data_IF_688881039653
#
_entry.id   IF_688881039653
#
_cell.length_a   1.000
_cell.length_b   1.000
_cell.length_c   1.000
_cell.angle_alpha   90.00
_cell.angle_beta   90.00
_cell.angle_gamma   90.00
#
_symmetry.space_group_name_H-M   'P 1'
#
loop_
_entity.id
_entity.type
_entity.pdbx_description
1 polymer ?
#
# COMPACT_ATOMS: atom_id res chain seq x y z
N UNK A 1 49.37 13.12 28.63
CA UNK A 1 49.48 11.44 28.87
C UNK A 1 48.08 11.47 28.65
N UNK A 2 47.87 10.35 27.78
CA UNK A 2 46.08 9.51 27.39
C UNK A 2 45.72 8.54 28.55
N UNK A 3 44.59 8.07 29.23
CA UNK A 3 44.65 6.83 29.83
C UNK A 3 43.82 6.20 29.13
N UNK A 4 43.71 4.72 29.69
CA UNK A 4 42.45 3.93 29.01
C UNK A 4 41.86 3.58 30.42
N UNK A 5 40.65 3.70 30.05
CA UNK A 5 39.61 3.46 31.53
C UNK A 5 38.37 2.39 31.44
N UNK A 6 38.06 2.15 32.39
CA UNK A 6 36.50 1.65 32.26
C UNK A 6 35.15 1.87 33.53
N UNK A 7 34.08 2.46 32.97
CA UNK A 7 33.15 2.96 33.94
C UNK A 7 32.41 1.83 33.85
N UNK A 8 32.14 1.74 35.19
CA UNK A 8 30.89 1.06 34.96
C UNK A 8 29.66 1.47 35.62
N UNK A 9 28.68 0.98 34.98
CA UNK A 9 27.15 1.08 35.65
C UNK A 9 26.53 0.13 36.67
N UNK A 10 26.53 0.06 37.75
CA UNK A 10 26.09 -0.72 38.89
C UNK A 10 24.81 -1.24 38.70
N UNK A 11 23.96 -0.46 38.42
CA UNK A 11 22.43 -0.51 38.41
C UNK A 11 22.30 -1.32 36.97
N UNK A 12 22.81 -1.49 35.77
CA UNK A 12 22.51 -1.84 34.72
C UNK A 12 23.87 -3.48 34.48
N UNK A 13 24.94 -3.14 35.42
CA UNK A 13 25.64 -4.32 34.48
C UNK A 13 26.12 -4.12 33.33
N UNK A 14 26.68 -2.69 33.11
CA UNK A 14 27.22 -2.36 31.62
C UNK A 14 28.57 -1.57 31.77
N UNK A 15 29.38 -1.97 31.47
CA UNK A 15 31.04 -1.36 31.26
C UNK A 15 31.11 -0.08 29.96
N UNK A 16 31.60 0.85 30.14
CA UNK A 16 31.85 1.85 28.91
C UNK A 16 33.66 1.51 28.80
N UNK A 17 33.77 1.39 27.61
CA UNK A 17 35.70 1.13 27.58
C UNK A 17 35.88 2.55 26.86
N UNK A 18 36.76 3.80 27.38
CA UNK A 18 37.16 4.67 26.39
C UNK A 18 38.68 5.28 27.33
N UNK A 19 38.88 6.19 25.87
CA UNK A 19 40.31 7.15 26.26
C UNK A 19 40.06 8.40 26.56
N UNK A 20 40.80 8.96 27.92
CA UNK A 20 40.33 10.28 28.15
C UNK A 20 41.57 11.07 29.08
N UNK A 21 42.44 11.77 28.85
CA UNK A 21 43.61 12.72 29.94
C UNK A 21 43.03 12.85 30.91
N UNK A 22 41.58 12.99 31.40
CA UNK A 22 41.03 12.66 32.81
C UNK A 22 40.13 11.58 32.83
N UNK A 23 40.08 10.94 32.89
CA UNK A 23 38.87 9.51 33.33
C UNK A 23 37.58 10.17 33.84
N UNK A 24 38.25 10.74 35.57
CA UNK A 24 36.98 11.20 36.33
C UNK A 24 36.05 12.52 35.62
N UNK A 25 36.89 13.16 35.31
CA UNK A 25 36.08 14.34 34.15
C UNK A 25 35.24 13.38 33.53
N UNK A 26 35.39 12.89 32.89
CA UNK A 26 34.54 11.58 32.23
C UNK A 26 33.23 11.22 32.60
N UNK A 27 34.07 10.23 34.13
CA UNK A 27 32.99 9.77 34.56
C UNK A 27 31.81 11.10 34.96
N UNK A 28 32.25 12.43 35.34
CA UNK A 28 31.20 13.42 35.79
C UNK A 28 29.95 13.51 34.91
N UNK A 29 30.85 13.60 33.44
CA UNK A 29 29.81 14.08 31.90
C UNK A 29 29.43 12.87 31.82
N UNK A 30 29.56 11.52 31.73
CA UNK A 30 28.63 10.43 32.15
C UNK A 30 27.51 10.55 32.60
N UNK A 31 27.42 10.58 34.35
CA UNK A 31 26.69 10.89 35.33
C UNK A 31 25.90 11.92 34.73
N UNK A 32 26.36 12.91 34.25
CA UNK A 32 24.68 13.80 33.62
C UNK A 32 23.88 13.03 32.84
N UNK A 33 24.18 12.26 32.31
CA UNK A 33 23.20 11.32 30.98
C UNK A 33 22.95 10.05 31.95
N UNK A 34 23.06 9.80 32.44
CA UNK A 34 22.84 8.12 33.43
C UNK A 34 22.01 8.54 34.44
N UNK A 35 20.89 7.74 34.85
CA UNK A 35 20.17 7.79 35.78
C UNK A 35 21.03 6.36 36.69
N UNK A 36 22.11 5.64 35.97
CA UNK A 36 22.45 4.89 36.94
C UNK A 36 23.47 5.23 37.85
N UNK A 37 24.09 4.43 38.96
CA UNK A 37 25.39 4.97 39.84
C UNK A 37 26.79 4.50 39.03
N UNK A 38 27.29 5.43 37.87
CA UNK A 38 28.74 4.96 37.58
C UNK A 38 29.78 5.47 38.81
N UNK A 39 30.34 4.47 38.44
CA UNK A 39 32.18 4.34 38.66
C UNK A 39 33.28 3.97 37.94
N UNK A 40 33.84 4.14 37.90
CA UNK A 40 35.69 4.23 37.46
C UNK A 40 36.50 3.37 38.31
N UNK A 41 36.33 1.76 37.22
CA UNK A 41 36.89 0.94 38.32
C UNK A 41 37.78 -0.01 37.54
N UNK A 42 38.55 0.62 36.43
CA UNK A 42 39.69 0.49 36.04
C UNK A 42 40.17 2.06 35.30
N UNK A 43 41.87 2.32 35.46
CA UNK A 43 42.39 3.22 34.64
C UNK A 43 43.56 2.35 34.52
N UNK A 44 44.06 2.82 32.95
CA UNK A 44 45.79 2.51 33.01
C UNK A 44 46.29 3.90 32.25
N UNK A 45 47.39 4.52 32.66
CA UNK A 45 48.19 5.12 31.76
C UNK A 45 49.07 4.60 30.80
N UNK A 46 48.65 5.34 29.33
CA UNK A 46 49.77 5.35 28.34
C UNK A 46 50.41 6.49 28.36
N UNK A 47 52.14 5.83 27.34
CA UNK A 47 52.50 6.72 27.31
C UNK A 47 52.14 7.68 25.69
N UNK A 48 51.68 6.96 25.04
CA UNK A 48 50.97 7.88 23.87
C UNK A 48 50.08 8.03 23.23
N UNK A 49 49.50 8.93 22.81
CA UNK A 49 47.98 9.22 22.15
C UNK A 49 47.32 8.16 21.19
N UNK A 50 48.34 7.69 20.11
CA UNK A 50 48.23 7.16 18.84
C UNK A 50 47.77 5.60 19.66
N UNK A 51 48.93 4.89 20.46
CA UNK A 51 48.70 3.92 20.88
C UNK A 51 47.57 3.72 22.05
N UNK A 52 46.89 4.76 22.38
CA UNK A 52 45.66 4.65 23.31
C UNK A 52 44.57 4.58 22.26
N UNK A 53 44.27 5.58 21.36
CA UNK A 53 42.85 4.82 20.34
C UNK A 53 42.89 3.66 19.75
N UNK A 54 44.47 3.09 18.96
CA UNK A 54 44.45 1.79 18.66
C UNK A 54 44.19 0.46 19.93
N UNK A 55 44.82 0.96 20.98
CA UNK A 55 44.08 0.13 21.81
C UNK A 55 43.01 0.28 22.41
N UNK A 56 42.34 0.94 22.65
CA UNK A 56 40.65 1.06 22.71
C UNK A 56 39.65 0.78 21.58
N UNK A 57 40.27 1.03 19.95
CA UNK A 57 39.39 0.05 19.02
C UNK A 57 39.94 -1.25 18.86
N UNK A 58 41.02 -1.86 19.37
CA UNK A 58 41.39 -3.37 19.54
C UNK A 58 40.61 -3.92 20.66
N UNK A 59 40.75 -3.37 21.98
CA UNK A 59 39.87 -3.96 22.68
C UNK A 59 38.18 -3.87 22.67
N UNK A 60 37.60 -2.93 21.63
CA UNK A 60 36.28 -3.12 21.44
C UNK A 60 36.06 -3.93 20.29
N UNK A 61 36.74 -4.21 19.92
CA UNK A 61 36.80 -5.04 18.39
C UNK A 61 36.98 -6.84 19.34
N UNK A 62 37.46 -7.15 20.40
CA UNK A 62 37.74 -7.92 20.81
C UNK A 62 36.65 -8.48 21.62
N UNK A 63 35.93 -7.23 22.92
CA UNK A 63 35.09 -7.28 23.21
C UNK A 63 33.58 -7.66 22.46
N UNK A 64 33.45 -7.15 21.20
CA UNK A 64 32.47 -7.55 19.84
C UNK A 64 32.69 -8.71 19.85
N UNK A 65 33.29 -9.46 19.11
CA UNK A 65 33.86 -10.92 18.65
C UNK A 65 33.43 -12.00 19.72
N UNK A 66 33.35 -11.74 21.05
CA UNK A 66 33.12 -12.47 22.32
C UNK A 66 31.62 -12.12 22.07
N UNK A 67 31.19 -11.25 21.88
CA UNK A 67 29.50 -11.17 22.11
C UNK A 67 29.08 -10.29 23.43
N UNK A 68 29.66 -9.44 23.46
CA UNK A 68 29.67 -8.53 24.89
C UNK A 68 29.26 -7.22 24.36
N UNK A 69 28.85 -7.08 23.19
CA UNK A 69 28.58 -5.96 22.79
C UNK A 69 27.08 -5.45 23.31
N UNK A 70 27.28 -4.26 24.07
CA UNK A 70 25.44 -3.65 23.85
C UNK A 70 24.81 -2.73 22.83
N UNK A 71 25.26 -1.01 23.20
CA UNK A 71 25.31 -0.32 22.41
C UNK A 71 26.34 0.69 22.22
N UNK A 72 26.60 1.23 21.39
CA UNK A 72 27.71 2.63 21.13
C UNK A 72 28.86 2.15 21.57
N UNK A 73 29.31 2.54 22.70
CA UNK A 73 30.74 1.85 23.70
C UNK A 73 30.51 1.33 24.71
N UNK A 74 29.36 1.01 25.12
CA UNK A 74 28.71 0.09 25.83
C UNK A 74 28.88 -1.49 25.72
N UNK A 75 29.39 -2.04 26.86
CA UNK A 75 29.67 -3.43 26.85
C UNK A 75 29.09 -4.30 28.50
N UNK A 76 28.65 -4.96 28.26
CA UNK A 76 27.94 -6.00 29.09
C UNK A 76 29.03 -6.24 30.18
N UNK A 77 28.82 -5.89 31.43
CA UNK A 77 30.04 -6.10 32.82
C UNK A 77 30.71 -7.31 33.08
N UNK A 78 31.72 -8.01 32.68
CA UNK A 78 32.36 -9.51 33.48
C UNK A 78 33.31 -8.94 34.06
N UNK A 79 33.64 -9.77 35.05
CA UNK A 79 35.09 -10.28 35.24
C UNK A 79 36.07 -9.85 34.02
N UNK A 80 35.80 -10.52 33.14
CA UNK A 80 36.62 -11.41 31.76
C UNK A 80 37.01 -9.39 31.22
N UNK A 81 35.69 -9.30 30.90
CA UNK A 81 36.22 -7.82 31.07
C UNK A 81 36.95 -6.57 31.04
N UNK A 82 37.34 -6.76 32.65
CA UNK A 82 38.46 -5.99 33.24
C UNK A 82 39.46 -6.87 33.12
N UNK A 83 39.74 -8.13 33.27
CA UNK A 83 41.01 -9.18 32.51
C UNK A 83 41.61 -8.64 31.53
N UNK A 84 40.80 -8.68 30.32
CA UNK A 84 41.14 -8.47 29.08
C UNK A 84 41.44 -6.85 29.15
N UNK A 85 41.03 -6.07 29.57
CA UNK A 85 41.78 -4.56 29.01
C UNK A 85 42.53 -4.47 30.00
N UNK A 86 42.79 -5.00 31.42
CA UNK A 86 43.92 -4.69 32.21
C UNK A 86 45.43 -5.51 31.87
N UNK A 87 45.12 -6.91 30.91
CA UNK A 87 46.53 -7.79 30.51
C UNK A 87 46.82 -7.27 28.86
N UNK A 88 45.95 -6.71 28.27
CA UNK A 88 46.43 -5.87 26.94
C UNK A 88 46.51 -4.47 27.61
N UNK A 89 46.48 -3.94 28.55
CA UNK A 89 47.29 -2.30 28.54
C UNK A 89 48.42 -2.92 29.55
N UNK A 90 48.78 -3.36 30.30
CA UNK A 90 50.28 -4.23 30.67
C UNK A 90 50.92 -4.31 29.74
N UNK A 91 50.49 -5.23 28.51
CA UNK A 91 51.17 -5.55 27.32
C UNK A 91 51.98 -4.70 26.52
N UNK A 92 50.96 -3.87 26.58
CA UNK A 92 51.32 -2.02 25.27
C UNK A 92 52.01 -1.59 26.39
N UNK A 93 52.65 -1.17 27.80
CA UNK A 93 53.37 -0.41 28.49
C UNK A 93 54.16 -1.55 28.93
N UNK A 94 54.58 -2.43 28.36
CA UNK A 94 55.87 -2.98 28.59
C UNK A 94 56.65 -3.12 27.39
N UNK A 95 55.94 -3.09 26.42
CA UNK A 95 56.46 -3.05 24.72
C UNK A 95 56.49 -1.87 23.92
N UNK A 96 56.52 -0.97 24.84
CA UNK A 96 56.98 0.47 24.93
C UNK A 96 58.14 0.68 24.27
N UNK A 97 59.27 0.01 23.77
CA UNK A 97 60.54 -0.35 23.15
C UNK A 97 60.61 -1.14 21.89
N UNK A 98 59.29 -1.61 21.07
CA UNK A 98 59.05 -2.63 20.10
C UNK A 98 58.08 -1.95 19.37
N UNK A 99 58.91 -1.42 18.62
CA UNK A 99 58.44 -0.37 17.14
C UNK A 99 56.91 -1.06 16.62
N UNK A 100 56.01 -0.65 16.83
CA UNK A 100 54.39 -1.41 16.18
C UNK A 100 54.58 -1.68 15.08
N UNK A 101 54.29 -3.00 14.40
CA UNK A 101 54.60 -3.43 12.86
C UNK A 101 53.41 -2.28 12.12
N UNK A 102 54.07 -1.33 11.48
CA UNK A 102 53.34 -0.73 10.90
C UNK A 102 52.35 -1.25 9.90
N UNK A 103 51.50 -2.09 10.65
CA UNK A 103 50.60 -2.73 9.74
C UNK A 103 49.54 -1.87 8.70
N UNK A 104 49.76 -1.87 7.55
CA UNK A 104 49.15 -0.92 6.53
C UNK A 104 48.37 -0.35 6.90
N UNK A 105 48.51 0.56 7.18
CA UNK A 105 46.56 1.07 7.27
C UNK A 105 46.07 1.73 6.24
N UNK A 106 47.18 2.02 4.88
CA UNK A 106 46.84 2.42 3.68
C UNK A 106 46.20 1.48 2.98
N UNK A 107 46.55 0.12 3.05
CA UNK A 107 46.17 -1.13 2.32
C UNK A 107 44.35 -1.28 2.80
N UNK A 108 44.59 -1.53 4.31
CA UNK A 108 43.37 -1.83 4.69
C UNK A 108 41.95 -0.41 4.64
N UNK A 109 42.39 0.86 4.04
CA UNK A 109 42.01 2.07 3.54
C UNK A 109 41.34 1.84 2.22
N UNK A 110 42.41 1.29 1.24
CA UNK A 110 42.25 0.88 0.04
C UNK A 110 41.18 -0.06 0.17
N UNK A 111 40.81 -1.31 0.53
CA UNK A 111 40.25 -2.45 0.79
C UNK A 111 38.83 -1.92 0.83
N UNK A 112 38.65 -0.79 2.21
CA UNK A 112 37.05 -0.54 2.43
C UNK A 112 36.68 0.82 1.83
N UNK A 113 37.82 1.63 0.83
CA UNK A 113 36.96 2.19 0.16
C UNK A 113 36.13 1.57 -1.30
N UNK A 114 36.97 0.06 -1.93
CA UNK A 114 36.64 -0.62 -2.69
C UNK A 114 35.27 -1.07 -2.50
N UNK A 115 35.50 -1.79 -1.16
CA UNK A 115 33.96 -2.21 -1.05
C UNK A 115 32.83 -1.66 -0.60
N UNK A 116 32.81 -0.14 0.11
CA UNK A 116 31.95 0.68 -0.50
C UNK A 116 31.33 0.99 -1.73
N UNK A 117 32.74 1.43 -2.81
CA UNK A 117 32.44 1.28 -4.12
C UNK A 117 31.47 0.17 -4.29
N UNK A 118 31.86 -0.80 -4.32
CA UNK A 118 31.12 -2.19 -4.83
C UNK A 118 29.33 -2.18 -4.18
N UNK A 119 29.39 -2.13 -2.71
CA UNK A 119 28.27 -1.35 -2.28
C UNK A 119 27.63 -0.50 -3.06
N UNK A 120 27.71 0.78 -3.04
CA UNK A 120 27.08 1.77 -3.82
C UNK A 120 26.53 0.82 -5.31
N UNK A 121 27.60 0.62 -6.17
CA UNK A 121 27.10 -0.14 -7.27
C UNK A 121 25.78 -1.03 -7.20
N UNK A 122 26.21 -2.08 -6.34
CA UNK A 122 25.32 -3.00 -6.24
C UNK A 122 23.58 -2.15 -5.62
N UNK A 123 23.57 -1.82 -5.21
CA UNK A 123 22.44 -0.79 -4.46
C UNK A 123 22.15 0.22 -5.74
N UNK A 124 22.76 0.50 -6.09
CA UNK A 124 22.03 1.06 -7.73
C UNK A 124 21.49 0.60 -8.30
N UNK A 125 21.73 -0.66 -8.86
CA UNK A 125 21.58 -1.66 -9.88
C UNK A 125 20.17 -2.19 -9.03
N UNK A 126 19.99 -2.84 -7.75
CA UNK A 126 19.21 -2.84 -7.20
C UNK A 126 17.81 -2.41 -7.42
N UNK A 127 18.27 -0.73 -7.06
CA UNK A 127 17.27 0.41 -7.57
C UNK A 127 16.73 0.34 -9.16
N UNK A 128 17.62 0.25 -9.58
CA UNK A 128 17.12 0.07 -10.97
C UNK A 128 15.97 -1.16 -11.33
N UNK A 129 16.55 -2.27 -11.05
CA UNK A 129 15.82 -3.34 -11.31
C UNK A 129 14.38 -3.27 -10.52
N UNK A 130 14.26 -2.68 -9.14
CA UNK A 130 12.91 -2.32 -8.58
C UNK A 130 11.73 -1.65 -9.45
N UNK A 131 12.67 -0.52 -10.28
CA UNK A 131 11.87 0.73 -10.77
C UNK A 131 11.67 0.16 -12.44
N UNK A 132 12.42 -0.63 -12.79
CA UNK A 132 11.46 -1.78 -13.95
C UNK A 132 10.55 -2.94 -13.62
N UNK A 133 10.64 -3.36 -12.81
CA UNK A 133 9.92 -4.56 -12.25
C UNK A 133 8.47 -3.42 -12.07
N UNK A 134 8.48 -2.42 -11.08
CA UNK A 134 7.64 -1.64 -11.05
C UNK A 134 6.49 -1.31 -12.27
N UNK A 135 7.36 -0.68 -13.38
CA UNK A 135 6.79 -0.38 -14.64
C UNK A 135 6.04 -1.56 -15.60
N UNK A 136 7.13 -2.44 -15.45
CA UNK A 136 6.22 -4.04 -15.87
C UNK A 136 4.95 -4.42 -15.01
N UNK A 137 5.02 -3.90 -14.11
CA UNK A 137 3.81 -4.58 -13.58
C UNK A 137 2.61 -3.32 -13.88
N UNK A 138 2.95 -2.32 -14.41
CA UNK A 138 2.26 -1.12 -14.56
C UNK A 138 1.53 -1.56 -15.15
N UNK A 139 2.53 -1.91 -16.72
CA UNK A 139 1.91 -2.25 -17.79
C UNK A 139 0.87 -3.62 -17.91
N UNK A 140 1.58 -4.70 -17.12
CA UNK A 140 0.44 -6.09 -16.96
C UNK A 140 -0.69 -5.05 -16.41
N UNK A 141 -1.28 -4.35 -15.42
CA UNK A 141 -2.10 -3.80 -14.60
C UNK A 141 -2.79 -3.16 -16.10
N UNK A 142 -2.44 -2.72 -17.20
CA UNK A 142 -3.51 -1.69 -17.77
C UNK A 142 -3.59 -2.77 -19.14
N UNK A 143 -2.45 -3.74 -19.55
CA UNK A 143 -3.12 -4.68 -20.27
C UNK A 143 -4.42 -5.62 -19.89
N UNK A 144 -4.42 -5.54 -18.42
CA UNK A 144 -4.93 -6.53 -17.88
C UNK A 144 -6.73 -5.97 -17.77
N UNK A 145 -6.83 -4.72 -17.61
CA UNK A 145 -7.79 -3.38 -17.05
C UNK A 145 -8.33 -3.87 -18.98
N UNK A 146 -7.38 -3.84 -20.62
CA UNK A 146 -8.25 -3.31 -21.03
C UNK A 146 -8.43 -5.24 -21.77
N UNK A 147 -7.57 -5.94 -21.49
CA UNK A 147 -8.69 -7.10 -21.71
C UNK A 147 -9.89 -7.73 -21.41
N UNK A 148 -10.11 -7.19 -19.78
CA UNK A 148 -11.98 -7.02 -19.39
C UNK A 148 -12.14 -5.86 -19.84
N UNK A 149 -12.07 -4.81 -20.49
CA UNK A 149 -12.71 -4.19 -20.90
C UNK A 149 -13.57 -4.55 -22.39
N UNK A 150 -12.43 -4.91 -22.90
CA UNK A 150 -12.88 -5.96 -24.46
C UNK A 150 -14.13 -7.56 -24.19
N UNK A 151 -13.39 -7.69 -23.20
CA UNK A 151 -14.51 -9.16 -22.62
C UNK A 151 -15.90 -8.94 -21.70
N UNK A 152 -16.03 -7.43 -21.43
CA UNK A 152 -17.35 -6.99 -21.09
C UNK A 152 -17.83 -6.27 -22.11
N UNK A 153 -17.40 -6.03 -23.60
CA UNK A 153 -17.84 -5.60 -24.93
C UNK A 153 -18.56 -6.84 -25.46
N UNK A 154 -17.83 -7.51 -25.43
CA UNK A 154 -17.99 -9.01 -26.35
C UNK A 154 -18.97 -9.28 -25.56
N UNK A 155 -19.01 -9.38 -24.19
CA UNK A 155 -20.06 -10.22 -23.38
C UNK A 155 -22.00 -9.03 -23.46
N UNK A 156 -21.76 -7.58 -23.48
CA UNK A 156 -22.91 -6.74 -23.57
C UNK A 156 -23.25 -6.85 -25.56
N UNK A 157 -22.24 -7.46 -26.31
CA UNK A 157 -22.90 -7.53 -27.93
C UNK A 157 -23.41 -9.00 -27.41
N UNK A 158 -23.00 -10.11 -27.33
CA UNK A 158 -23.79 -11.02 -27.25
C UNK A 158 -25.41 -11.16 -26.64
N UNK A 159 -24.97 -10.27 -25.25
CA UNK A 159 -26.41 -10.36 -24.81
C UNK A 159 -27.70 -9.65 -25.52
N UNK A 160 -26.73 -8.47 -26.53
CA UNK A 160 -27.56 -7.54 -27.36
C UNK A 160 -28.28 -8.41 -28.29
N UNK A 161 -27.82 -9.33 -28.75
CA UNK A 161 -27.65 -10.50 -30.26
C UNK A 161 -28.68 -11.11 -29.03
N UNK A 162 -28.92 -12.03 -28.44
CA UNK A 162 -29.90 -12.73 -28.03
C UNK A 162 -30.79 -12.49 -27.65
N UNK A 163 -31.21 -10.97 -27.01
CA UNK A 163 -32.42 -9.69 -26.95
C UNK A 163 -33.05 -9.85 -28.51
N UNK A 164 -32.31 -9.92 -29.44
CA UNK A 164 -33.03 -9.35 -30.89
C UNK A 164 -33.71 -10.19 -31.01
N UNK A 165 -32.57 -11.49 -30.82
CA UNK A 165 -33.19 -12.90 -31.44
C UNK A 165 -34.43 -13.36 -30.70
N UNK A 166 -34.38 -13.07 -29.64
CA UNK A 166 -36.13 -13.28 -28.48
C UNK A 166 -36.79 -12.93 -29.26
N UNK A 167 -36.69 -11.38 -29.68
CA UNK A 167 -37.75 -10.34 -30.10
C UNK A 167 -38.09 -10.29 -31.18
N UNK A 168 -37.22 -10.94 -32.27
CA UNK A 168 -37.44 -11.58 -33.33
C UNK A 168 -38.17 -12.71 -33.96
N UNK A 169 -38.73 -13.46 -32.88
CA UNK A 169 -39.17 -14.49 -32.61
C UNK A 169 -40.87 -14.30 -33.31
N UNK A 170 -41.58 -13.89 -33.91
CA UNK A 170 -42.64 -14.14 -34.08
C UNK A 170 -43.63 -12.80 -34.70
N UNK A 171 -42.62 -11.64 -35.65
CA UNK A 171 -43.63 -11.27 -36.10
C UNK A 171 -44.88 -11.01 -36.62
N UNK A 172 -44.76 -12.68 -37.31
CA UNK A 172 -45.69 -13.02 -38.20
C UNK A 172 -46.51 -13.62 -37.55
N UNK A 173 -46.57 -13.98 -36.07
CA UNK A 173 -47.85 -14.45 -35.16
C UNK A 173 -48.45 -13.54 -34.37
N UNK A 174 -47.93 -11.91 -34.58
CA UNK A 174 -48.13 -10.75 -33.60
C UNK A 174 -49.55 -10.43 -34.27
N UNK A 175 -50.61 -11.53 -33.89
CA UNK A 175 -52.07 -10.23 -33.47
C UNK A 175 -52.18 -10.54 -32.02
N UNK A 176 -52.34 -9.56 -31.23
CA UNK A 176 -52.97 -9.57 -29.94
C UNK A 176 -52.40 -9.88 -28.97
N UNK A 177 -51.52 -8.88 -27.89
CA UNK A 177 -51.80 -8.78 -26.60
C UNK A 177 -51.34 -9.60 -25.48
N UNK A 178 -51.06 -10.93 -25.90
CA UNK A 178 -51.00 -12.14 -25.08
C UNK A 178 -50.17 -13.25 -24.75
N UNK A 179 -49.20 -13.21 -25.85
CA UNK A 179 -47.68 -14.03 -25.34
C UNK A 179 -46.99 -13.64 -24.42
N UNK A 180 -46.69 -11.96 -24.01
CA UNK A 180 -45.79 -11.35 -23.39
C UNK A 180 -45.87 -12.26 -21.65
N UNK A 181 -46.82 -12.50 -21.17
CA UNK A 181 -46.92 -13.01 -19.81
C UNK A 181 -46.16 -14.09 -19.94
N UNK A 182 -45.98 -15.14 -20.89
CA UNK A 182 -45.80 -16.61 -20.85
C UNK A 182 -43.88 -16.15 -20.36
N UNK A 183 -43.64 -15.18 -21.46
CA UNK A 183 -41.86 -15.33 -21.31
C UNK A 183 -41.66 -14.74 -20.40
N UNK A 184 -42.12 -14.31 -19.16
CA UNK A 184 -41.83 -13.48 -18.41
C UNK A 184 -40.23 -13.90 -17.82
N UNK A 185 -40.62 -15.42 -17.05
CA UNK A 185 -40.10 -16.33 -16.58
C UNK A 185 -38.46 -16.89 -17.38
N UNK A 186 -38.12 -16.50 -18.63
CA UNK A 186 -37.19 -16.70 -19.49
C UNK A 186 -36.43 -15.18 -19.50
N UNK A 187 -37.07 -13.87 -19.26
CA UNK A 187 -36.67 -12.40 -19.57
C UNK A 187 -36.39 -11.84 -18.29
N UNK A 188 -36.44 -12.30 -16.88
CA UNK A 188 -35.97 -12.07 -16.01
C UNK A 188 -34.60 -12.31 -15.42
N UNK A 189 -34.30 -13.85 -15.80
CA UNK A 189 -32.78 -14.24 -15.40
C UNK A 189 -31.78 -13.45 -16.38
N UNK A 190 -32.02 -12.60 -17.45
CA UNK A 190 -31.17 -12.34 -18.64
C UNK A 190 -31.15 -10.58 -17.50
N UNK A 191 -32.27 -9.71 -17.40
CA UNK A 191 -32.02 -8.74 -16.93
C UNK A 191 -31.70 -8.78 -15.56
N UNK A 192 -31.69 -9.74 -14.86
CA UNK A 192 -31.36 -9.70 -13.47
C UNK A 192 -29.40 -9.59 -13.72
N UNK A 193 -29.43 -10.88 -14.67
CA UNK A 193 -27.78 -10.68 -14.98
C UNK A 193 -27.20 -9.65 -15.40
N UNK A 194 -27.78 -8.55 -16.19
CA UNK A 194 -27.64 -7.24 -16.51
C UNK A 194 -27.61 -6.29 -15.73
N UNK A 195 -28.19 -6.43 -14.53
CA UNK A 195 -28.34 -5.28 -13.14
C UNK A 195 -28.55 -6.08 -12.11
N UNK A 196 -27.40 -6.22 -11.48
CA UNK A 196 -27.66 -7.96 -10.29
C UNK A 196 -27.69 -6.85 -9.07
N UNK A 197 -27.41 -5.22 -9.21
CA UNK A 197 -27.96 -4.20 -7.88
C UNK A 197 -28.87 -4.06 -7.84
N UNK A 198 -30.23 -4.35 -8.74
CA UNK A 198 -31.04 -3.60 -8.78
C UNK A 198 -32.16 -4.42 -8.87
N UNK A 199 -33.09 -4.73 -7.88
CA UNK A 199 -34.63 -5.34 -7.82
C UNK A 199 -35.27 -4.53 -8.36
N UNK A 200 -35.92 -4.81 -9.62
CA UNK A 200 -37.04 -4.16 -9.99
C UNK A 200 -38.42 -4.60 -9.48
N UNK A 201 -38.94 -3.33 -8.92
CA UNK A 201 -39.87 -3.47 -8.14
C UNK A 201 -41.31 -3.06 -8.59
N UNK A 202 -41.39 -3.10 -9.83
CA UNK A 202 -42.50 -3.09 -10.76
C UNK A 202 -41.88 -3.91 -12.37
N UNK A 203 -42.64 -4.31 -12.71
CA UNK A 203 -42.70 -4.61 -13.98
C UNK A 203 -42.81 -3.56 -15.49
N UNK A 204 -43.49 -2.41 -14.84
CA UNK A 204 -43.02 -0.92 -15.55
C UNK A 204 -41.26 -0.31 -16.00
N UNK A 205 -40.99 -0.41 -14.91
CA UNK A 205 -39.70 -0.29 -14.50
C UNK A 205 -38.74 -0.90 -15.47
N UNK A 206 -39.13 -3.01 -15.57
CA UNK A 206 -38.53 -3.39 -16.21
C UNK A 206 -38.73 -3.00 -17.69
N UNK A 207 -39.63 -2.98 -18.05
CA UNK A 207 -39.85 -2.23 -19.49
C UNK A 207 -39.24 -1.06 -19.71
N UNK A 208 -39.43 0.15 -18.92
CA UNK A 208 -39.13 1.44 -19.23
C UNK A 208 -37.37 1.01 -19.29
N UNK A 209 -36.27 0.08 -18.46
CA UNK A 209 -35.36 0.17 -18.66
C UNK A 209 -34.56 -0.97 -19.79
N UNK A 210 -35.76 -1.90 -20.41
CA UNK A 210 -35.33 -2.34 -21.42
C UNK A 210 -35.23 -1.19 -22.77
N UNK A 211 -36.24 -0.72 -22.94
CA UNK A 211 -36.64 0.35 -23.71
C UNK A 211 -35.53 1.51 -23.90
N UNK A 212 -34.72 2.03 -22.42
CA UNK A 212 -33.65 2.59 -22.43
C UNK A 212 -32.58 2.29 -23.18
N UNK A 213 -32.13 0.75 -22.73
CA UNK A 213 -30.70 -0.08 -23.18
C UNK A 213 -31.22 0.15 -24.60
N UNK A 214 -32.31 -0.61 -25.10
CA UNK A 214 -32.54 -0.48 -26.66
C UNK A 214 -32.40 0.57 -27.47
N UNK A 215 -32.50 1.89 -27.06
CA UNK A 215 -32.56 3.03 -27.49
C UNK A 215 -30.81 3.71 -27.23
N UNK A 216 -30.34 2.63 -26.27
CA UNK A 216 -28.76 3.62 -26.13
C UNK A 216 -28.07 3.14 -27.28
N UNK A 217 -28.33 1.58 -27.32
CA UNK A 217 -27.89 0.63 -28.59
C UNK A 217 -27.94 0.63 -30.12
N UNK A 218 -29.00 1.62 -29.63
CA UNK A 218 -29.69 1.91 -31.18
C UNK A 218 -28.89 3.29 -31.90
N UNK A 219 -28.18 3.56 -31.06
CA UNK A 219 -27.74 5.39 -31.95
C UNK A 219 -26.60 4.72 -32.85
N UNK A 220 -26.14 3.50 -33.14
CA UNK A 220 -25.55 3.43 -34.22
C UNK A 220 -26.26 2.82 -35.70
N UNK A 221 -27.41 2.31 -35.67
CA UNK A 221 -27.75 1.16 -36.69
C UNK A 221 -29.13 1.36 -36.92
N UNK A 222 -30.13 1.95 -35.97
CA UNK A 222 -31.77 2.11 -35.72
C UNK A 222 -32.18 3.65 -35.82
N UNK A 223 -31.94 4.10 -36.61
CA UNK A 223 -31.98 5.52 -36.71
C UNK A 223 -34.20 5.52 -37.51
N UNK A 224 -34.46 4.36 -37.60
CA UNK A 224 -35.89 4.44 -38.03
C UNK A 224 -36.84 4.10 -37.00
N UNK A 225 -36.75 4.05 -35.47
CA UNK A 225 -37.52 3.66 -34.61
C UNK A 225 -37.79 5.24 -33.88
N UNK A 226 -38.84 5.65 -33.63
CA UNK A 226 -39.47 6.40 -33.10
C UNK A 226 -40.34 6.29 -31.95
N UNK A 227 -40.02 6.67 -30.93
CA UNK A 227 -40.78 6.36 -29.99
C UNK A 227 -42.05 7.18 -29.30
N UNK A 228 -42.98 8.00 -29.42
CA UNK A 228 -43.97 8.86 -29.21
C UNK A 228 -44.56 8.72 -27.94
N UNK A 229 -44.72 9.57 -26.88
CA UNK A 229 -45.64 9.08 -26.03
C UNK A 229 -47.08 9.81 -26.44
N UNK A 230 -47.91 9.16 -26.25
CA UNK A 230 -49.08 9.35 -26.12
C UNK A 230 -49.55 9.44 -25.19
N UNK A 231 -50.49 10.41 -24.73
CA UNK A 231 -51.07 10.87 -23.78
C UNK A 231 -52.83 9.88 -24.18
N UNK A 232 -52.86 9.34 -22.80
CA UNK A 232 -54.47 8.31 -22.73
C UNK A 232 -55.58 9.68 -22.77
N UNK A 233 -56.50 9.79 -23.45
CA UNK A 233 -57.80 10.63 -23.04
C UNK A 233 -57.99 9.92 -22.12
N UNK A 234 -58.65 11.40 -21.00
CA UNK A 234 -59.99 10.58 -20.39
C UNK A 234 -58.89 10.24 -18.42
N UNK A 235 -57.49 9.72 -18.60
CA UNK A 235 -57.34 9.07 -17.44
C UNK A 235 -56.64 10.53 -16.32
N UNK A 236 -57.74 11.28 -15.88
CA UNK A 236 -56.88 11.64 -14.63
C UNK A 236 -57.52 11.18 -13.28
N UNK A 237 -56.35 10.15 -12.90
CA UNK A 237 -56.07 9.59 -11.50
C UNK A 237 -56.34 10.75 -10.43
N UNK A 238 -56.96 10.77 -9.78
CA UNK A 238 -57.30 11.95 -8.18
C UNK A 238 -56.68 10.49 -7.59
N UNK A 239 -55.02 10.80 -6.55
CA UNK A 239 -54.95 10.28 -5.75
C UNK A 239 -55.17 11.14 -4.31
N UNK A 240 -55.88 10.42 -3.64
CA UNK A 240 -56.44 11.10 -2.12
C UNK A 240 -55.28 10.41 -1.21
N UNK A 241 -54.82 11.45 -0.87
CA UNK A 241 -53.71 11.50 -0.01
C UNK A 241 -54.69 11.85 1.26
N UNK A 242 -54.40 10.95 2.07
CA UNK A 242 -54.73 10.72 3.92
C UNK A 242 -54.02 11.93 4.57
N UNK A 243 -54.61 13.41 4.98
CA UNK A 243 -54.09 14.30 6.18
C UNK A 243 -53.24 13.39 6.90
N UNK A 244 -52.08 14.05 7.61
CA UNK A 244 -51.21 14.20 8.69
C UNK A 244 -51.64 15.14 9.44
N UNK A 245 -51.62 15.20 11.31
CA UNK A 245 -51.95 16.32 11.70
C UNK A 245 -50.65 17.35 11.88
N UNK A 246 -50.04 17.93 11.19
CA UNK A 246 -48.96 18.64 11.05
C UNK A 246 -49.16 20.12 9.92
N UNK A 247 -50.07 21.23 10.20
CA UNK A 247 -50.39 22.31 9.63
C UNK A 247 -49.33 22.74 8.12
N UNK A 248 -48.99 22.29 7.56
CA UNK A 248 -47.95 23.05 6.02
C UNK A 248 -48.75 22.22 5.12
N UNK A 249 -49.42 23.35 4.48
CA UNK A 249 -49.79 23.80 3.19
C UNK A 249 -49.36 23.06 1.94
N UNK A 250 -49.88 22.09 1.53
CA UNK A 250 -49.43 21.38 0.19
C UNK A 250 -49.95 21.45 -1.10
N UNK A 251 -49.53 22.07 -2.12
CA UNK A 251 -49.95 22.16 -3.42
C UNK A 251 -50.32 20.91 -4.31
N UNK A 252 -51.02 20.63 -4.61
CA UNK A 252 -51.91 19.21 -5.22
C UNK A 252 -51.21 19.79 -6.55
N UNK A 253 -50.01 18.52 -6.80
CA UNK A 253 -49.41 18.14 -8.01
C UNK A 253 -50.25 17.47 -8.86
N UNK A 254 -51.26 17.08 -9.92
CA UNK A 254 -51.61 16.29 -11.10
C UNK A 254 -50.21 15.54 -11.49
N UNK A 255 -50.24 14.41 -11.31
CA UNK A 255 -49.44 13.45 -12.40
C UNK A 255 -50.40 12.74 -13.75
N UNK A 256 -49.89 12.76 -14.82
CA UNK A 256 -50.46 12.50 -15.96
C UNK A 256 -50.15 11.19 -15.87
N UNK A 257 -50.61 9.98 -16.19
CA UNK A 257 -50.23 8.25 -16.79
C UNK A 257 -49.78 8.61 -18.29
N UNK A 258 -49.03 8.14 -18.62
CA UNK A 258 -48.86 8.23 -20.09
C UNK A 258 -48.88 6.65 -20.98
N UNK A 259 -49.10 5.83 -21.95
CA UNK A 259 -48.64 4.95 -22.45
C UNK A 259 -47.69 5.14 -23.77
N UNK A 260 -46.69 3.97 -23.72
CA UNK A 260 -45.81 3.88 -24.94
C UNK A 260 -46.23 3.27 -26.60
N UNK A 261 -46.01 3.80 -27.11
CA UNK A 261 -46.60 3.24 -28.47
C UNK A 261 -45.51 3.27 -29.53
N UNK A 262 -45.15 1.85 -30.34
CA UNK A 262 -44.13 1.85 -31.02
C UNK A 262 -44.85 2.16 -32.40
N UNK A 263 -44.40 3.40 -32.70
CA UNK A 263 -44.73 3.42 -34.64
C UNK A 263 -44.14 3.47 -35.44
N UNK A 264 -44.15 2.37 -36.62
CA UNK A 264 -43.03 2.22 -38.01
C UNK A 264 -43.17 3.68 -38.22
N UNK A 265 -41.92 4.57 -39.01
CA UNK A 265 -42.06 5.63 -39.77
C UNK A 265 -43.00 5.60 -40.63
N UNK A 266 -43.23 4.60 -41.67
CA UNK A 266 -44.20 4.62 -42.93
C UNK A 266 -45.09 5.12 -42.10
N UNK A 267 -45.60 5.56 -41.66
CA UNK A 267 -47.63 5.99 -41.21
C UNK A 267 -47.69 7.21 -40.52
N UNK A 268 -46.55 8.08 -40.93
CA UNK A 268 -46.77 9.43 -40.02
C UNK A 268 -46.67 10.53 -41.76
N UNK A 269 -48.09 10.89 -42.16
CA UNK A 269 -47.97 12.16 -42.92
C UNK A 269 -48.62 13.19 -41.92
#
# INVERSE_FOLDING_TARGET
MKKIYIIEDKNRGASKVGVSKNPIKRLCTCQTHNPGVLQLVFTSKLLQASVAFKLESYIHGLLKCHGLHLHGEWFKTTKKLIGITADVASQYNSDAQHVCPQHDVSLQRAQTKQDAATRRATRRENKRREQEEKKRRKQEQTHHKEEEKKRKRQEAQQIAENVIRLCQFDASQCTTSIKIKEKKDQLVPVMQKMYPQKQFRTYKELIGRMIHVINNFSNKNLSKIKITRVPIPGSQCRVKCKRTKSGTSTRKRRRRVFHYQLLPIKKLK
#
